data_IF_137155609473
#
_entry.id   IF_137155609473
#
_cell.length_a   1.000
_cell.length_b   1.000
_cell.length_c   1.000
_cell.angle_alpha   90.00
_cell.angle_beta   90.00
_cell.angle_gamma   90.00
#
_symmetry.space_group_name_H-M   'P 1'
#
loop_
_entity.id
_entity.type
_entity.pdbx_description
1 polymer ?
#
# COMPACT_ATOMS: atom_id res chain seq x y z
N UNK A 1 4.10 3.56 -5.38
CA UNK A 1 3.89 3.27 -7.01
C UNK A 1 2.84 4.34 -7.33
N UNK A 2 1.67 5.07 -6.93
CA UNK A 2 1.03 5.75 -7.15
C UNK A 2 1.78 7.22 -7.63
N UNK A 3 2.66 7.45 -6.79
CA UNK A 3 3.57 8.92 -6.90
C UNK A 3 4.66 8.53 -8.35
N UNK A 4 5.74 7.21 -8.38
CA UNK A 4 6.37 7.07 -9.23
C UNK A 4 5.48 7.27 -10.66
N UNK A 5 4.01 7.27 -10.53
CA UNK A 5 3.26 6.79 -12.22
C UNK A 5 2.76 8.77 -12.23
N UNK A 6 2.51 9.18 -11.33
CA UNK A 6 2.31 10.92 -10.88
C UNK A 6 4.04 11.51 -12.56
N UNK A 7 4.79 11.49 -11.13
CA UNK A 7 6.32 11.59 -11.98
C UNK A 7 6.31 11.18 -13.22
N UNK A 8 6.00 9.78 -13.69
CA UNK A 8 6.04 9.22 -15.13
C UNK A 8 5.67 10.09 -16.27
N UNK A 9 3.92 10.70 -15.65
CA UNK A 9 3.54 11.49 -16.46
C UNK A 9 3.59 12.79 -16.44
N UNK A 10 4.70 13.26 -15.84
CA UNK A 10 5.11 14.58 -16.00
C UNK A 10 3.63 15.39 -15.26
N UNK A 11 3.19 14.99 -14.01
CA UNK A 11 2.19 15.92 -13.23
C UNK A 11 2.60 16.54 -13.00
N UNK A 12 1.90 17.56 -12.02
CA UNK A 12 2.49 18.51 -11.20
C UNK A 12 2.42 17.95 -9.67
N UNK A 13 3.41 17.89 -8.85
CA UNK A 13 3.26 17.46 -7.19
C UNK A 13 2.36 18.03 -6.81
N UNK A 14 1.16 16.68 -5.78
CA UNK A 14 0.40 17.14 -5.31
C UNK A 14 1.21 18.10 -4.40
N UNK A 15 0.39 19.04 -3.69
CA UNK A 15 0.76 19.97 -2.59
C UNK A 15 0.68 18.56 -1.07
N UNK A 16 1.99 19.45 -0.24
CA UNK A 16 2.11 18.49 0.48
C UNK A 16 0.77 18.05 1.53
N UNK A 17 -0.12 19.44 1.58
CA UNK A 17 -1.68 18.95 2.24
C UNK A 17 -2.72 17.67 1.39
N UNK A 18 -2.60 18.01 0.08
CA UNK A 18 -3.52 17.18 -0.75
C UNK A 18 -2.93 15.68 -0.44
N UNK A 19 -1.53 15.36 -0.73
CA UNK A 19 -0.97 14.41 0.00
C UNK A 19 -1.27 13.76 0.84
N UNK A 20 -1.25 14.58 2.04
CA UNK A 20 -1.82 13.50 3.31
C UNK A 20 -2.72 13.59 3.50
N UNK A 21 -4.11 14.35 2.95
CA UNK A 21 -5.73 13.55 2.56
C UNK A 21 -5.22 12.75 2.03
N UNK A 22 -5.09 12.45 1.06
CA UNK A 22 -4.90 11.32 0.29
C UNK A 22 -4.38 9.98 1.07
N UNK A 23 -3.45 10.23 1.51
CA UNK A 23 -2.69 8.83 2.39
C UNK A 23 -3.41 8.60 3.04
N UNK A 24 -4.25 9.61 3.79
CA UNK A 24 -5.00 9.10 5.35
C UNK A 24 -6.34 8.62 4.47
N UNK A 25 -7.10 9.14 3.71
CA UNK A 25 -7.94 8.06 3.00
C UNK A 25 -7.60 7.04 2.57
N UNK A 26 -6.58 6.33 2.16
CA UNK A 26 -5.86 5.31 0.88
C UNK A 26 -5.74 4.41 2.04
N UNK A 27 -4.65 4.78 3.78
CA UNK A 27 -4.53 4.09 4.47
C UNK A 27 -5.39 3.50 5.24
N UNK A 28 -6.75 4.40 5.13
CA UNK A 28 -8.34 4.01 5.85
C UNK A 28 -8.35 2.86 5.07
N UNK A 29 -8.54 2.90 3.77
CA UNK A 29 -9.05 2.04 2.52
C UNK A 29 -8.32 0.53 2.62
N UNK A 30 -7.15 0.51 2.79
CA UNK A 30 -6.12 -0.05 2.40
C UNK A 30 -6.30 -1.25 3.87
N UNK A 31 -6.71 -0.74 5.35
CA UNK A 31 -6.93 -1.65 6.27
C UNK A 31 -8.36 -2.29 6.07
N UNK A 32 -9.38 -1.36 5.64
CA UNK A 32 -10.80 -2.11 5.22
C UNK A 32 -10.98 -3.44 4.72
N UNK A 33 -9.57 -3.22 3.19
CA UNK A 33 -9.96 -4.74 2.39
C UNK A 33 -9.36 -5.76 3.39
N UNK A 34 -9.03 -5.53 4.53
CA UNK A 34 -8.93 -7.19 5.00
C UNK A 34 -10.10 -7.98 4.67
N UNK A 35 -11.39 -7.57 4.88
CA UNK A 35 -12.29 -7.94 4.49
C UNK A 35 -13.37 -8.97 3.18
N UNK A 36 -12.50 -8.53 2.02
CA UNK A 36 -13.35 -7.93 0.71
C UNK A 36 -11.90 -8.82 0.01
N UNK A 37 -12.02 -10.44 -0.03
CA UNK A 37 -11.17 -11.15 -0.99
C UNK A 37 -11.30 -10.49 -2.32
N UNK A 38 -10.04 -10.01 -2.64
CA UNK A 38 -9.74 -9.75 -4.45
C UNK A 38 -9.68 -8.33 -4.46
N UNK A 39 -10.20 -7.25 -3.24
CA UNK A 39 -11.05 -6.28 -2.58
C UNK A 39 -9.50 -5.03 -3.01
N UNK A 40 -8.24 -5.38 -3.21
CA UNK A 40 -6.89 -5.06 -2.88
C UNK A 40 -6.80 -3.99 -3.82
N UNK A 41 -6.32 -3.58 -5.47
CA UNK A 41 -6.47 -2.91 -6.04
C UNK A 41 -7.93 -1.66 -6.30
N UNK A 42 -8.67 -2.56 -6.05
CA UNK A 42 -10.00 -2.01 -6.81
C UNK A 42 -10.52 -1.11 -5.90
N UNK A 43 -10.62 -1.16 -4.46
CA UNK A 43 -11.08 -0.39 -3.25
C UNK A 43 -10.39 1.31 -3.25
N UNK A 44 -8.93 1.09 -4.46
CA UNK A 44 -8.11 2.26 -3.84
C UNK A 44 -8.30 2.85 -5.35
N UNK A 45 -8.63 2.16 -6.67
CA UNK A 45 -8.77 3.31 -7.64
C UNK A 45 -9.35 4.55 -7.49
N UNK A 46 -10.59 4.48 -6.71
CA UNK A 46 -11.74 5.83 -6.77
C UNK A 46 -11.00 6.53 -6.45
N UNK A 47 -9.86 6.10 -5.01
CA UNK A 47 -9.04 7.26 -4.13
C UNK A 47 -7.95 7.80 -5.17
N UNK A 48 -7.29 7.14 -5.76
CA UNK A 48 -6.26 7.40 -6.87
C UNK A 48 -6.76 8.34 -7.46
N UNK A 49 -8.19 8.40 -8.51
CA UNK A 49 -8.95 9.17 -9.53
C UNK A 49 -9.46 10.21 -8.67
N UNK A 50 -9.93 10.14 -7.31
CA UNK A 50 -10.57 11.55 -7.14
C UNK A 50 -9.39 12.09 -6.19
N UNK A 51 -8.27 12.26 -5.64
CA UNK A 51 -7.29 12.82 -4.76
C UNK A 51 -6.06 13.44 -5.84
N UNK A 52 -5.72 12.32 -6.62
CA UNK A 52 -4.54 11.91 -7.52
C UNK A 52 -4.92 12.70 -8.64
N UNK A 53 -5.86 12.70 -9.34
CA UNK A 53 -6.31 13.24 -10.14
C UNK A 53 -6.03 12.35 -11.82
N UNK A 54 -6.00 10.75 -11.08
CA UNK A 54 -5.72 9.26 -12.27
C UNK A 54 -6.60 9.22 -13.27
N UNK A 55 -6.13 9.47 -14.72
CA UNK A 55 -6.82 9.25 -15.66
C UNK A 55 -7.00 7.49 -15.92
N UNK A 56 -7.67 6.60 -17.23
CA UNK A 56 -7.69 5.79 -17.15
C UNK A 56 -6.60 4.88 -17.59
N UNK A 57 -5.68 5.58 -18.08
CA UNK A 57 -4.60 5.20 -18.81
C UNK A 57 -3.02 5.28 -17.38
N UNK A 58 -3.47 5.79 -16.11
CA UNK A 58 -2.79 5.54 -15.24
C UNK A 58 -3.03 4.48 -14.18
N UNK A 59 -4.51 4.60 -14.34
CA UNK A 59 -5.53 3.37 -13.83
C UNK A 59 -5.25 2.07 -14.11
N UNK A 60 -4.89 2.05 -15.17
CA UNK A 60 -4.44 0.09 -16.16
C UNK A 60 -3.26 0.39 -15.36
N UNK A 61 -2.18 0.93 -16.10
CA UNK A 61 -0.89 0.93 -15.51
C UNK A 61 -0.83 0.52 -14.24
N UNK A 62 -1.61 1.08 -13.35
CA UNK A 62 -1.20 1.11 -11.66
C UNK A 62 -1.73 -0.59 -10.87
N UNK A 63 -2.47 -0.88 -11.84
CA UNK A 63 -3.64 -2.39 -11.48
C UNK A 63 -2.19 -3.28 -12.71
N UNK A 64 -2.03 -2.78 -13.43
CA UNK A 64 -1.16 -3.86 -13.66
C UNK A 64 0.16 -4.35 -12.99
N UNK A 65 0.89 -3.15 -12.12
CA UNK A 65 1.67 -3.27 -11.50
C UNK A 65 1.48 -3.61 -10.08
N UNK A 66 0.18 -3.13 -9.88
CA UNK A 66 -0.53 -3.76 -8.66
C UNK A 66 -0.50 -5.31 -9.09
N UNK A 67 -0.94 -6.27 -10.21
CA UNK A 67 -0.72 -7.45 -10.19
C UNK A 67 0.67 -8.24 -10.35
N UNK A 68 1.37 -7.23 -11.04
CA UNK A 68 3.15 -8.11 -11.26
C UNK A 68 3.41 -8.50 -9.88
N UNK A 69 3.32 -6.89 -8.66
CA UNK A 69 3.54 -6.99 -7.75
C UNK A 69 3.23 -7.85 -6.57
N UNK A 70 2.20 -8.02 -6.47
CA UNK A 70 1.33 -8.73 -5.77
C UNK A 70 1.85 -10.01 -4.62
N UNK A 71 2.73 -10.67 -5.52
CA UNK A 71 2.96 -12.01 -4.90
C UNK A 71 4.35 -11.45 -4.65
N UNK A 72 5.37 -10.53 -5.25
CA UNK A 72 6.48 -10.00 -4.19
C UNK A 72 6.04 -8.88 -2.53
N UNK A 73 5.04 -8.65 -2.89
CA UNK A 73 4.67 -8.13 -1.72
C UNK A 73 4.11 -8.68 -0.37
N UNK A 74 3.26 -9.69 -1.07
CA UNK A 74 2.98 -11.05 -0.44
C UNK A 74 3.71 -11.37 0.46
N UNK A 75 4.64 -12.23 -0.40
CA UNK A 75 6.08 -12.69 0.11
C UNK A 75 7.00 -11.74 1.18
N UNK A 76 7.00 -10.39 1.07
CA UNK A 76 7.84 -9.54 1.77
C UNK A 76 6.70 -9.55 3.60
N UNK A 77 5.22 -9.56 3.32
CA UNK A 77 4.54 -9.68 4.34
C UNK A 77 4.53 -10.81 5.20
N UNK A 78 4.42 -11.60 4.50
CA UNK A 78 4.57 -12.98 5.55
C UNK A 78 6.31 -13.49 5.96
N UNK A 79 7.30 -12.87 5.10
CA UNK A 79 8.25 -13.11 5.85
C UNK A 79 8.32 -12.11 6.90
N UNK A 80 7.85 -10.47 6.64
CA UNK A 80 8.14 -9.46 7.69
C UNK A 80 7.43 -10.00 8.55
N UNK A 81 6.11 -10.56 8.79
CA UNK A 81 5.32 -11.50 10.10
C UNK A 81 5.78 -12.33 10.86
N UNK A 82 7.11 -13.10 9.94
CA UNK A 82 7.70 -14.50 10.46
C UNK A 82 9.22 -14.12 11.29
N UNK A 83 9.39 -12.56 10.89
CA UNK A 83 10.68 -12.26 11.17
C UNK A 83 10.43 -11.52 13.03
N UNK A 84 8.93 -10.61 12.87
CA UNK A 84 8.63 -10.35 14.05
C UNK A 84 8.16 -11.32 14.75
N UNK A 85 7.82 -12.22 15.12
CA UNK A 85 7.15 -13.31 15.62
C UNK A 85 8.79 -13.84 16.44
N UNK A 86 9.89 -14.07 15.53
CA UNK A 86 11.31 -14.82 16.04
C UNK A 86 11.61 -12.89 16.86
N UNK A 87 11.57 -12.12 16.89
CA UNK A 87 11.81 -11.14 17.72
C UNK A 87 11.90 -10.99 19.16
N UNK A 88 9.93 -10.79 19.36
CA UNK A 88 9.27 -11.17 19.80
C UNK A 88 9.56 -12.47 21.14
N UNK A 89 9.63 -13.49 20.13
CA UNK A 89 10.64 -14.65 21.02
C UNK A 89 11.41 -14.41 22.13
N UNK A 90 12.35 -13.91 21.06
CA UNK A 90 13.73 -13.61 21.84
C UNK A 90 13.60 -12.71 22.64
N UNK A 91 13.08 -11.64 22.62
CA UNK A 91 12.90 -10.47 23.81
C UNK A 91 11.78 -11.35 24.86
N UNK A 92 11.16 -11.96 24.81
CA UNK A 92 10.07 -12.78 25.46
C UNK A 92 11.23 -13.98 26.84
N UNK A 93 11.62 -14.41 25.83
CA UNK A 93 12.88 -15.68 26.52
C UNK A 93 14.09 -14.72 27.08
N UNK A 94 14.27 -13.69 27.06
CA UNK A 94 15.27 -13.04 27.93
C UNK A 94 14.54 -12.44 29.24
N UNK A 95 13.16 -11.82 29.37
CA UNK A 95 12.55 -11.24 30.09
C UNK A 95 12.33 -12.60 31.09
N UNK A 96 11.96 -13.93 30.63
CA UNK A 96 12.16 -15.27 31.49
C UNK A 96 13.12 -15.56 32.43
N UNK A 97 14.31 -15.35 32.33
CA UNK A 97 15.67 -15.52 32.61
C UNK A 97 16.12 -14.38 33.53
N UNK A 98 15.13 -13.36 33.86
CA UNK A 98 15.64 -12.40 34.70
C UNK A 98 14.53 -12.80 35.90
#
# INVERSE_FOLDING_TARGET
MAYAILKSYGLAEPTLFNYFIFTFYFVLAKFSVAAIPGGGIIVMLPILEQYLGFNTNMMSLITALYILFDPVITCANVLGNGAFVKLIDNIYSVTQKA
#
